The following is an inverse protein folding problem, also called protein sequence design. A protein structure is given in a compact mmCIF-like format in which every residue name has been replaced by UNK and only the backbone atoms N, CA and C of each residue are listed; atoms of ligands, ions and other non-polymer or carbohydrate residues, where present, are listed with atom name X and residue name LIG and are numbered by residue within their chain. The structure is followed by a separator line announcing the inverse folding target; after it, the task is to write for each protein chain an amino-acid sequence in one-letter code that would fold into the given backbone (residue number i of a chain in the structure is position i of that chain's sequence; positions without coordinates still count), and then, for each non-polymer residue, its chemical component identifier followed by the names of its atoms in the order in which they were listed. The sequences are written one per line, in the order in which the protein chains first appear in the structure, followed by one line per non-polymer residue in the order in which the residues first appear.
data_IF_050001428795
#
_entry.id   IF_050001428795
#
_cell.length_a   1.000
_cell.length_b   1.000
_cell.length_c   1.000
_cell.angle_alpha   90.00
_cell.angle_beta   90.00
_cell.angle_gamma   90.00
#
_symmetry.space_group_name_H-M   'P 1'
#
loop_
_entity.id
_entity.type
_entity.pdbx_description
1 polymer ?
#
# COMPACT_ATOMS: atom_id res chain seq x y z
N UNK A 1 7.94 81.35 -5.85
CA UNK A 1 7.88 79.64 -5.29
C UNK A 1 6.62 79.15 -5.26
N UNK A 2 5.60 79.47 -5.04
CA UNK A 2 4.16 79.25 -5.01
C UNK A 2 3.36 78.77 -6.16
N UNK A 3 3.35 79.58 -7.33
CA UNK A 3 2.98 79.31 -8.45
C UNK A 3 2.91 77.90 -9.24
N UNK A 4 4.35 77.59 -8.95
CA UNK A 4 4.25 75.70 -9.40
C UNK A 4 3.40 74.96 -8.82
N UNK A 5 3.23 74.95 -7.66
CA UNK A 5 2.15 74.05 -6.65
C UNK A 5 0.92 73.98 -7.32
N UNK A 6 -0.01 75.51 -7.66
CA UNK A 6 -1.24 75.44 -8.01
C UNK A 6 -1.61 74.60 -9.55
N UNK A 7 -0.34 74.36 -10.30
CA UNK A 7 -0.56 74.09 -11.60
C UNK A 7 -0.82 72.73 -11.66
N UNK A 8 0.04 71.95 -10.45
CA UNK A 8 -0.02 70.47 -10.71
C UNK A 8 -1.39 69.54 -9.79
N UNK A 9 -1.63 71.01 -9.10
CA UNK A 9 -3.15 70.21 -8.58
C UNK A 9 -4.14 70.39 -9.39
N UNK A 10 -4.50 71.51 -10.03
CA UNK A 10 -5.41 71.35 -11.58
C UNK A 10 -5.66 70.82 -12.31
N UNK A 11 -4.43 69.84 -12.77
CA UNK A 11 -4.54 69.06 -13.86
C UNK A 11 -4.51 67.39 -13.15
N UNK A 12 -4.67 67.29 -12.04
CA UNK A 12 -5.03 66.05 -10.98
C UNK A 12 -6.66 65.36 -11.46
N UNK A 13 -7.37 66.68 -11.62
CA UNK A 13 -9.09 66.06 -11.25
C UNK A 13 -9.80 65.87 -12.76
N UNK A 14 -9.22 66.17 -13.73
CA UNK A 14 -9.68 66.18 -14.83
C UNK A 14 -9.51 64.41 -15.83
N UNK A 15 -8.55 63.42 -15.58
CA UNK A 15 -8.74 62.09 -15.37
C UNK A 15 -9.04 61.57 -14.57
N UNK A 16 -10.50 61.19 -14.57
CA UNK A 16 -11.26 60.48 -14.03
C UNK A 16 -10.91 58.91 -13.73
N UNK A 17 -9.69 58.62 -12.90
CA UNK A 17 -9.31 57.48 -12.08
C UNK A 17 -10.48 57.27 -11.47
N UNK A 18 -11.48 56.08 -12.23
CA UNK A 18 -12.47 55.39 -11.40
C UNK A 18 -11.80 54.22 -10.82
N UNK A 19 -11.71 54.30 -9.19
CA UNK A 19 -11.22 52.80 -8.45
C UNK A 19 -11.82 51.65 -9.69
N UNK A 20 -10.63 50.91 -10.14
CA UNK A 20 -10.76 50.08 -10.58
C UNK A 20 -10.95 49.00 -9.37
N UNK A 21 -12.24 48.37 -8.62
CA UNK A 21 -12.45 47.56 -7.67
C UNK A 21 -12.12 45.94 -8.41
N UNK A 22 -10.82 46.05 -7.73
CA UNK A 22 -10.18 44.46 -8.53
C UNK A 22 -10.81 43.45 -7.22
N UNK A 23 -11.64 42.89 -8.19
CA UNK A 23 -11.99 41.84 -7.39
C UNK A 23 -11.27 41.19 -6.32
N UNK A 24 -11.33 41.14 -5.18
CA UNK A 24 -10.44 40.28 -4.04
C UNK A 24 -11.05 38.81 -4.60
N UNK A 25 -10.28 38.36 -5.60
CA UNK A 25 -10.39 36.97 -5.67
C UNK A 25 -10.00 36.23 -4.59
N UNK A 26 -10.77 35.69 -3.85
CA UNK A 26 -10.43 34.83 -2.89
C UNK A 26 -9.92 33.83 -3.17
N UNK A 27 -9.04 33.50 -3.21
CA UNK A 27 -7.56 32.29 -3.22
C UNK A 27 -8.56 31.19 -2.57
N UNK A 28 -9.18 30.60 -2.97
CA UNK A 28 -9.95 29.42 -1.86
C UNK A 28 -9.23 28.73 -1.75
N UNK A 29 -8.52 28.60 -0.31
CA UNK A 29 -7.82 27.75 0.22
C UNK A 29 -8.20 26.20 -0.31
N UNK A 30 -6.89 26.13 -1.01
CA UNK A 30 -7.93 24.45 -1.76
C UNK A 30 -7.70 23.13 -0.28
N UNK A 31 -8.54 23.08 -0.03
CA UNK A 31 -8.47 22.05 1.74
C UNK A 31 -7.59 20.62 1.28
N UNK A 32 -6.68 21.26 2.10
CA UNK A 32 -5.36 20.30 1.56
C UNK A 32 -6.40 18.99 2.48
N UNK A 33 -6.50 18.14 1.55
CA UNK A 33 -7.15 16.93 2.15
C UNK A 33 -6.27 16.18 2.93
N UNK A 34 -5.54 16.63 3.68
CA UNK A 34 -4.30 15.55 4.89
C UNK A 34 -5.18 14.00 4.44
N UNK A 35 -4.42 12.92 4.08
CA UNK A 35 -4.80 12.09 4.28
C UNK A 35 -4.69 11.69 5.66
N UNK A 36 -5.63 10.65 6.34
CA UNK A 36 -5.22 10.32 7.11
C UNK A 36 -4.01 9.93 8.06
N UNK A 37 -3.49 10.76 8.73
CA UNK A 37 -2.12 9.95 9.72
C UNK A 37 -2.05 8.71 9.93
N UNK A 38 -1.59 7.96 9.26
CA UNK A 38 -1.36 6.32 10.02
C UNK A 38 0.24 6.08 10.44
N UNK A 39 0.54 6.94 11.77
CA UNK A 39 2.08 6.72 12.38
C UNK A 39 2.16 5.36 12.38
N UNK A 40 1.41 4.70 12.70
CA UNK A 40 2.31 3.19 12.92
C UNK A 40 2.73 1.95 11.37
N UNK A 41 1.80 3.02 10.59
CA UNK A 41 1.87 2.08 9.16
C UNK A 41 2.84 2.85 8.41
N UNK A 42 3.73 4.03 9.09
CA UNK A 42 4.90 4.92 8.42
C UNK A 42 6.35 4.09 9.11
N UNK A 43 5.92 3.86 10.40
CA UNK A 43 7.14 3.22 10.85
C UNK A 43 7.23 2.14 10.41
N UNK A 44 5.85 1.44 10.10
CA UNK A 44 6.14 0.01 10.00
C UNK A 44 6.81 -0.05 8.44
N UNK A 45 6.79 0.93 7.55
CA UNK A 45 7.50 1.16 6.04
C UNK A 45 6.45 0.67 5.04
N UNK A 46 4.87 1.09 5.20
CA UNK A 46 4.21 0.75 4.22
C UNK A 46 4.13 1.78 3.27
N UNK A 47 4.06 1.99 2.10
CA UNK A 47 4.15 2.63 0.64
C UNK A 47 2.64 2.43 0.54
N UNK A 48 1.71 3.46 1.09
CA UNK A 48 0.19 3.35 0.51
C UNK A 48 0.30 4.20 -0.67
N UNK A 49 -1.00 3.56 -2.04
CA UNK A 49 -0.98 4.13 -2.89
C UNK A 49 -1.94 5.52 -2.67
N UNK A 50 -2.08 6.34 -4.11
CA UNK A 50 -2.43 7.02 -3.45
C UNK A 50 -3.91 7.20 -4.11
N UNK A 51 -4.35 6.44 -5.16
CA UNK A 51 -5.40 5.90 -5.67
C UNK A 51 -5.30 4.19 -5.35
N UNK A 52 -7.16 4.20 -5.01
CA UNK A 52 -7.48 2.77 -4.76
C UNK A 52 -8.00 1.74 -6.33
N UNK A 53 -7.32 0.58 -6.64
CA UNK A 53 -7.19 0.13 -7.89
C UNK A 53 -7.77 -1.22 -7.22
N UNK A 54 -8.48 -2.29 -8.10
CA UNK A 54 -8.97 -3.09 -7.71
C UNK A 54 -7.68 -4.13 -7.71
N UNK A 55 -7.26 -5.24 -6.78
CA UNK A 55 -6.37 -5.82 -6.59
C UNK A 55 -6.37 -7.00 -8.37
N UNK A 56 -5.40 -6.98 -8.87
CA UNK A 56 -5.48 -8.06 -9.55
C UNK A 56 -5.79 -9.38 -9.63
N UNK A 57 -6.61 -9.75 -10.10
CA UNK A 57 -7.82 -11.10 -9.46
C UNK A 57 -6.30 -12.38 -9.98
N UNK A 58 -6.35 -13.46 -9.15
CA UNK A 58 -5.64 -14.46 -9.84
C UNK A 58 -6.07 -15.86 -9.02
N UNK A 59 -5.94 -17.14 -10.00
CA UNK A 59 -6.08 -18.17 -9.65
C UNK A 59 -5.05 -18.87 -9.43
N UNK A 60 -4.22 -19.25 -8.24
CA UNK A 60 -2.97 -20.52 -8.14
C UNK A 60 -3.36 -21.72 -7.56
N UNK A 61 -2.55 -22.80 -7.99
CA UNK A 61 -2.42 -23.80 -6.95
C UNK A 61 -1.77 -23.54 -6.00
N UNK A 62 -2.47 -23.83 -4.59
CA UNK A 62 -1.60 -24.44 -3.33
C UNK A 62 -0.47 -25.52 -3.75
N UNK A 63 0.30 -25.94 -2.70
CA UNK A 63 0.97 -27.01 -2.34
C UNK A 63 0.19 -27.92 -2.26
N UNK A 64 -0.93 -28.44 -1.78
CA UNK A 64 -1.30 -29.59 -1.96
C UNK A 64 -2.34 -29.52 -3.72
N UNK A 65 -2.22 -28.81 -4.21
CA UNK A 65 -2.32 -29.05 -5.71
C UNK A 65 -3.85 -28.33 -6.31
N UNK A 66 -4.58 -27.78 -4.74
CA UNK A 66 -5.79 -26.78 -5.01
C UNK A 66 -6.28 -26.19 -5.78
N UNK A 67 -6.95 -25.30 -6.47
CA UNK A 67 -6.59 -24.01 -6.89
C UNK A 67 -7.34 -23.08 -5.67
N UNK A 68 -6.66 -22.04 -5.37
CA UNK A 68 -6.45 -20.53 -4.47
C UNK A 68 -7.19 -19.13 -5.06
N UNK A 69 -7.92 -19.16 -5.34
CA UNK A 69 -8.32 -17.77 -5.91
C UNK A 69 -8.48 -16.36 -5.08
N UNK A 70 -7.56 -15.41 -5.47
CA UNK A 70 -8.34 -14.18 -4.36
C UNK A 70 -9.76 -13.72 -3.97
N UNK A 71 -10.14 -13.89 -4.84
CA UNK A 71 -11.57 -13.90 -4.52
C UNK A 71 -12.07 -14.79 -3.51
N UNK A 72 -11.69 -16.03 -3.30
CA UNK A 72 -11.80 -16.33 -2.35
C UNK A 72 -11.93 -16.02 -0.53
N UNK A 73 -11.82 -14.88 -0.80
CA UNK A 73 -11.19 -14.00 0.72
C UNK A 73 -11.77 -12.55 0.53
N UNK A 74 -12.71 -12.64 -0.66
CA UNK A 74 -14.02 -11.16 -0.15
C UNK A 74 -14.25 -11.21 1.13
N UNK A 75 -14.26 -9.95 1.37
CA UNK A 75 -14.63 -9.95 2.52
C UNK A 75 -13.81 -9.80 4.09
N UNK A 76 -12.71 -9.85 3.66
CA UNK A 76 -11.55 -9.60 4.59
C UNK A 76 -10.29 -9.51 4.26
N UNK A 77 -9.22 -8.65 5.06
CA UNK A 77 -8.31 -7.99 4.20
C UNK A 77 -7.17 -9.42 3.77
N UNK A 78 -6.66 -9.19 2.84
CA UNK A 78 -5.47 -9.93 2.64
C UNK A 78 -4.11 -9.39 2.57
N UNK A 79 -2.68 -9.94 3.21
CA UNK A 79 -1.93 -9.87 2.45
C UNK A 79 -1.19 -11.06 1.87
N UNK A 80 -0.51 -10.20 0.50
CA UNK A 80 -0.38 -11.04 -0.30
C UNK A 80 1.87 -10.87 -0.36
N UNK A 81 2.40 -11.71 -0.16
CA UNK A 81 3.56 -12.08 -0.04
C UNK A 81 4.02 -12.49 -1.11
N UNK A 82 4.97 -12.25 -2.37
CA UNK A 82 5.82 -12.74 -3.15
C UNK A 82 6.91 -12.68 -2.53
N UNK A 83 7.49 -13.91 -2.22
CA UNK A 83 8.58 -14.52 -1.98
C UNK A 83 9.52 -15.67 -2.85
N UNK A 84 10.71 -16.00 -2.91
CA UNK A 84 11.55 -17.04 -3.43
C UNK A 84 11.88 -18.51 -3.05
N UNK A 85 12.38 -19.51 -2.80
CA UNK A 85 13.18 -20.01 -2.70
C UNK A 85 14.54 -19.76 -1.95
N UNK A 86 15.64 -18.89 -2.97
CA UNK A 86 16.41 -18.39 -3.08
C UNK A 86 17.03 -17.36 -2.51
N UNK A 87 15.83 -16.77 -1.80
CA UNK A 87 15.90 -15.19 -1.22
C UNK A 87 16.00 -15.64 0.53
N UNK A 88 16.69 -14.83 0.82
CA UNK A 88 17.34 -15.61 1.80
C UNK A 88 16.49 -14.07 3.20
N UNK A 89 16.03 -13.35 2.97
CA UNK A 89 15.67 -12.23 3.62
C UNK A 89 14.10 -13.19 3.75
N UNK A 90 13.78 -13.51 2.30
CA UNK A 90 11.95 -14.50 2.63
C UNK A 90 12.16 -15.10 3.49
N UNK A 91 12.80 -16.30 3.68
CA UNK A 91 13.02 -17.10 4.63
C UNK A 91 13.23 -17.34 5.93
N UNK A 92 13.81 -15.76 6.12
CA UNK A 92 13.70 -15.35 7.63
C UNK A 92 12.58 -14.32 7.89
N UNK A 93 11.85 -13.95 7.11
CA UNK A 93 10.32 -13.34 7.09
C UNK A 93 9.63 -14.60 7.15
N UNK A 94 9.53 -15.42 6.37
CA UNK A 94 8.06 -16.58 6.60
C UNK A 94 7.64 -16.76 7.69
N UNK A 95 8.64 -17.34 8.65
CA UNK A 95 8.90 -17.99 10.35
C UNK A 95 7.59 -16.66 11.15
N UNK A 96 8.33 -15.17 10.44
CA UNK A 96 7.62 -14.14 11.20
C UNK A 96 5.73 -14.00 10.77
N UNK A 97 5.73 -14.38 9.71
CA UNK A 97 4.38 -14.09 9.06
C UNK A 97 3.65 -14.83 9.88
N UNK A 98 4.27 -16.21 9.76
CA UNK A 98 3.54 -17.19 10.40
C UNK A 98 2.95 -16.90 11.90
N UNK A 99 4.15 -16.65 12.92
CA UNK A 99 3.93 -15.87 13.91
C UNK A 99 3.18 -15.00 14.27
N UNK A 100 2.80 -13.81 13.26
CA UNK A 100 1.92 -12.80 13.13
C UNK A 100 0.74 -13.30 12.83
N UNK A 101 0.28 -14.53 12.00
CA UNK A 101 -1.34 -14.76 11.75
C UNK A 101 -1.75 -15.36 12.98
N UNK A 102 -0.68 -15.95 13.76
CA UNK A 102 -1.34 -16.67 15.17
C UNK A 102 -2.46 -15.86 15.92
N UNK A 103 -4.05 -16.34 16.23
CA UNK A 103 -4.75 -15.33 16.92
C UNK A 103 -5.30 -14.19 15.92
N UNK A 104 -5.23 -14.15 14.56
CA UNK A 104 -6.19 -13.30 13.58
C UNK A 104 -5.70 -13.66 12.28
N UNK A 105 -6.01 -15.07 12.04
CA UNK A 105 -6.36 -15.92 10.97
C UNK A 105 -8.71 -15.11 11.12
N UNK A 106 -8.89 -15.05 11.29
CA UNK A 106 -10.32 -14.70 11.55
C UNK A 106 -10.31 -13.36 10.82
N UNK A 107 -9.60 -12.20 11.12
CA UNK A 107 -9.47 -11.19 11.08
C UNK A 107 -8.49 -10.69 10.18
N UNK A 108 -7.68 -11.42 9.53
CA UNK A 108 -6.51 -11.38 8.33
C UNK A 108 -6.42 -12.11 7.71
N UNK A 109 -6.25 -12.33 6.32
CA UNK A 109 -5.37 -12.99 5.79
C UNK A 109 -3.80 -12.63 5.49
N UNK A 110 -3.61 -14.32 5.31
CA UNK A 110 -1.87 -13.81 4.20
C UNK A 110 -1.66 -15.05 3.25
N UNK A 111 -1.34 -14.52 2.52
CA UNK A 111 -1.26 -15.71 1.34
C UNK A 111 0.04 -15.79 0.34
N UNK A 112 1.31 -16.65 1.27
CA UNK A 112 2.69 -16.86 -0.22
C UNK A 112 2.25 -17.64 -0.79
N UNK A 113 3.14 -16.66 -1.83
CA UNK A 113 2.96 -16.64 -3.59
C UNK A 113 4.71 -16.82 -3.59
N UNK A 114 4.76 -18.05 -3.87
CA UNK A 114 6.58 -18.65 -4.47
C UNK A 114 6.66 -18.32 -5.87
N UNK A 115 7.39 -17.16 -6.18
CA UNK A 115 7.54 -17.02 -7.58
C UNK A 115 8.40 -17.91 -8.35
N UNK A 116 9.14 -18.38 -7.67
CA UNK A 116 9.87 -19.42 -8.76
C UNK A 116 9.26 -21.33 -8.20
N UNK A 117 7.38 -21.26 -8.00
CA UNK A 117 6.50 -22.24 -8.31
C UNK A 117 7.24 -23.72 -8.12
N UNK A 118 7.35 -23.59 -9.76
CA UNK A 118 8.59 -24.84 -10.61
C UNK A 118 9.21 -25.12 -9.26
N UNK A 119 9.99 -24.80 -8.60
CA UNK A 119 11.21 -25.68 -7.34
C UNK A 119 10.01 -26.38 -6.17
N UNK A 120 9.08 -26.69 -6.66
CA UNK A 120 7.82 -27.21 -5.86
C UNK A 120 8.70 -28.12 -4.44
N UNK A 121 9.86 -28.81 -4.94
CA UNK A 121 10.40 -29.36 -3.21
C UNK A 121 10.91 -28.52 -3.07
N UNK A 122 11.54 -27.51 -3.23
CA UNK A 122 12.65 -26.58 -2.37
C UNK A 122 11.26 -25.53 -1.51
N UNK A 123 10.37 -25.22 -2.42
CA UNK A 123 9.23 -24.72 -1.72
C UNK A 123 8.56 -25.77 -0.10
N UNK A 124 8.55 -26.55 -0.54
CA UNK A 124 8.07 -27.75 0.30
C UNK A 124 8.75 -27.69 1.49
N UNK A 125 10.11 -27.93 1.24
CA UNK A 125 11.04 -28.02 1.97
C UNK A 125 11.26 -27.01 3.19
N UNK A 126 11.42 -25.84 2.44
CA UNK A 126 11.09 -24.29 3.21
C UNK A 126 9.50 -24.09 4.46
N UNK A 127 8.60 -24.61 3.52
CA UNK A 127 7.44 -24.91 4.21
C UNK A 127 7.34 -25.47 5.55
N UNK A 128 7.96 -26.86 5.04
CA UNK A 128 8.17 -28.04 6.27
C UNK A 128 9.07 -27.35 7.40
N UNK A 129 10.08 -26.73 7.47
CA UNK A 129 11.49 -26.80 8.47
C UNK A 129 10.64 -25.39 9.16
N UNK A 130 10.34 -24.48 8.73
CA UNK A 130 9.35 -23.40 9.18
C UNK A 130 7.97 -23.34 9.65
N UNK A 131 7.07 -24.97 9.56
CA UNK A 131 6.21 -24.96 10.41
C UNK A 131 4.96 -24.13 9.71
N UNK A 132 5.02 -24.14 8.89
CA UNK A 132 4.13 -22.71 8.15
C UNK A 132 2.82 -23.83 7.60
N UNK A 133 2.10 -22.92 8.21
CA UNK A 133 0.79 -23.54 8.13
C UNK A 133 -0.66 -22.77 7.16
N UNK A 134 -0.41 -21.29 6.64
CA UNK A 134 -0.38 -20.48 5.84
C UNK A 134 -0.79 -20.89 4.51
N UNK A 135 -1.42 -20.41 3.86
CA UNK A 135 -1.99 -21.10 2.25
C UNK A 135 -0.59 -20.48 1.53
N UNK A 136 0.04 -21.21 0.93
CA UNK A 136 1.18 -21.15 -0.09
C UNK A 136 1.30 -22.01 -1.42
N UNK A 137 0.94 -20.64 -2.38
CA UNK A 137 1.10 -20.95 -3.79
C UNK A 137 1.79 -20.64 -4.87
N UNK A 138 1.94 -21.73 -5.30
CA UNK A 138 3.15 -21.74 -6.36
C UNK A 138 2.91 -20.67 -7.97
N UNK A 139 3.55 -20.38 -8.01
CA UNK A 139 3.60 -19.56 -9.36
C UNK A 139 4.04 -19.89 -10.51
N UNK A 140 3.79 -20.79 -11.84
CA UNK A 140 4.16 -21.34 -12.15
C UNK A 140 4.43 -20.91 -13.85
N UNK A 141 3.15 -20.31 -14.34
CA UNK A 141 3.27 -19.23 -15.82
C UNK A 141 2.81 -18.56 -16.27
N UNK A 142 1.77 -18.01 -15.09
CA UNK A 142 0.86 -16.94 -14.83
C UNK A 142 1.36 -15.78 -14.86
N UNK A 143 0.76 -14.59 -15.39
CA UNK A 143 1.29 -13.56 -15.57
C UNK A 143 1.07 -12.43 -14.13
N UNK A 144 0.36 -13.15 -12.93
CA UNK A 144 0.71 -12.40 -11.65
C UNK A 144 1.33 -11.38 -11.75
N UNK A 145 2.59 -12.06 -11.45
CA UNK A 145 3.92 -10.80 -11.06
C UNK A 145 3.99 -9.78 -12.33
N UNK A 146 3.91 -9.64 -13.67
CA UNK A 146 3.73 -8.68 -14.74
C UNK A 146 2.64 -7.98 -13.87
N UNK A 147 0.91 -8.09 -13.14
CA UNK A 147 -0.38 -7.46 -13.00
C UNK A 147 0.49 -6.54 -11.64
N UNK A 148 0.59 -7.25 -10.73
CA UNK A 148 1.41 -6.62 -9.70
C UNK A 148 2.67 -5.85 -9.39
N UNK A 149 3.43 -5.93 -10.98
CA UNK A 149 4.52 -5.27 -10.97
C UNK A 149 5.60 -5.87 -10.01
N UNK A 150 5.48 -7.40 -9.38
CA UNK A 150 6.96 -7.58 -9.19
C UNK A 150 7.81 -7.88 -10.02
N UNK A 151 9.00 -6.79 -10.57
CA UNK A 151 10.25 -7.38 -11.02
C UNK A 151 11.10 -8.58 -10.25
N UNK A 152 11.27 -9.33 -9.59
CA UNK A 152 12.03 -10.40 -8.56
C UNK A 152 12.67 -9.41 -7.61
N UNK A 153 11.99 -8.40 -7.16
CA UNK A 153 12.23 -7.68 -5.85
C UNK A 153 11.35 -8.53 -4.96
N UNK A 154 12.32 -9.28 -3.72
CA UNK A 154 11.49 -9.64 -3.16
C UNK A 154 12.11 -10.16 -1.22
N UNK A 155 11.47 -10.19 -0.32
CA UNK A 155 10.08 -10.12 -0.39
C UNK A 155 9.15 -8.47 -0.55
N UNK A 156 8.34 -9.06 -1.17
CA UNK A 156 7.36 -8.06 -1.28
C UNK A 156 5.67 -8.39 -1.25
N UNK A 157 5.07 -7.17 -0.31
CA UNK A 157 3.97 -7.82 0.55
C UNK A 157 2.95 -6.78 -0.16
N UNK A 158 2.04 -7.04 -0.65
CA UNK A 158 1.10 -6.05 -0.96
C UNK A 158 -0.55 -6.09 -0.20
N UNK A 159 -0.58 -4.99 -0.03
CA UNK A 159 -2.18 -5.06 1.13
C UNK A 159 -3.24 -4.74 0.39
N UNK A 160 -4.29 -5.79 0.47
CA UNK A 160 -5.50 -5.62 -0.08
C UNK A 160 -6.74 -5.72 0.79
N UNK A 161 -7.72 -4.84 0.78
CA UNK A 161 -8.69 -4.33 1.81
C UNK A 161 -9.91 -5.24 1.87
N UNK A 162 -10.77 -5.58 2.53
CA UNK A 162 -11.92 -6.09 2.45
C UNK A 162 -12.66 -6.40 1.30
N UNK A 163 -12.85 -4.64 0.86
CA UNK A 163 -13.28 -4.87 -0.94
C UNK A 163 -12.87 -5.47 -1.78
N UNK A 164 -11.13 -6.16 -1.55
CA UNK A 164 -10.52 -6.55 -2.44
C UNK A 164 -9.38 -5.24 -3.65
N UNK A 165 -9.44 -4.15 -2.89
CA UNK A 165 -8.72 -3.06 -3.51
C UNK A 165 -7.32 -2.93 -2.72
N UNK A 166 -6.33 -2.69 -3.76
CA UNK A 166 -4.87 -2.89 -3.55
C UNK A 166 -4.77 -1.25 -2.69
N UNK A 167 -4.26 -1.20 -1.18
CA UNK A 167 -3.86 -0.16 -0.61
C UNK A 167 -2.64 0.15 -0.39
N UNK A 168 -1.81 -0.44 -0.66
CA UNK A 168 -0.44 -0.46 -0.43
C UNK A 168 0.25 -1.31 -0.51
N UNK A 169 1.50 -1.41 -0.61
CA UNK A 169 2.83 -2.10 -0.37
C UNK A 169 3.92 -2.28 0.50
N UNK A 170 4.54 -3.18 0.77
CA UNK A 170 5.61 -3.29 1.52
C UNK A 170 7.05 -3.88 1.08
N UNK A 171 7.97 -3.19 0.45
CA UNK A 171 9.27 -3.50 0.19
C UNK A 171 10.31 -4.11 0.79
N UNK A 172 10.43 -5.18 0.79
CA UNK A 172 11.74 -6.05 1.78
C UNK A 172 11.21 -6.58 3.03
N UNK A 173 12.29 -7.28 3.63
CA UNK A 173 11.80 -8.03 5.24
C UNK A 173 11.13 -6.89 6.53
N UNK A 174 10.60 -7.44 6.85
CA UNK A 174 9.74 -6.34 8.30
C UNK A 174 9.61 -7.42 9.51
N UNK A 175 10.36 -7.15 10.20
CA UNK A 175 9.66 -7.51 11.95
C UNK A 175 7.94 -7.60 11.77
N UNK A 176 7.46 -8.79 11.44
CA UNK A 176 6.12 -8.89 11.55
C UNK A 176 5.75 -9.18 13.36
N UNK A 177 6.68 -9.11 14.29
CA UNK A 177 6.56 -9.87 15.71
C UNK A 177 6.59 -8.36 16.32
N UNK A 178 6.91 -6.93 15.84
CA UNK A 178 6.77 -5.94 16.69
C UNK A 178 5.29 -5.25 16.84
N UNK A 179 5.59 -4.56 17.59
CA UNK A 179 4.06 -3.78 18.09
C UNK A 179 3.49 -3.20 16.83
N UNK A 180 4.35 -2.57 16.42
CA UNK A 180 3.80 -1.78 15.59
C UNK A 180 2.91 -2.63 14.10
N UNK A 181 3.64 -3.70 13.97
CA UNK A 181 3.24 -4.59 12.85
C UNK A 181 1.51 -4.90 12.87
N UNK A 182 1.02 -5.17 13.76
CA UNK A 182 -0.33 -5.05 14.51
C UNK A 182 -1.39 -4.40 14.34
N UNK A 183 -0.49 -3.53 14.76
CA UNK A 183 -1.01 -1.55 15.87
C UNK A 183 -1.55 -1.09 14.09
N UNK A 184 -0.60 -1.11 12.94
CA UNK A 184 -0.62 -0.48 11.60
C UNK A 184 -1.59 -1.22 11.10
N UNK A 185 -1.35 -2.64 11.13
CA UNK A 185 -2.86 -3.25 10.29
C UNK A 185 -4.55 -3.27 11.16
N UNK A 186 -4.37 -3.03 11.96
CA UNK A 186 -5.89 -2.73 12.95
C UNK A 186 -6.30 -0.97 12.17
N UNK A 187 -5.33 -0.05 12.40
CA UNK A 187 -5.39 0.81 11.77
C UNK A 187 -5.96 0.89 10.53
N UNK A 188 -4.71 0.51 9.36
CA UNK A 188 -5.20 0.52 8.21
C UNK A 188 -6.29 -0.10 7.68
N UNK A 189 -7.34 -1.86 8.53
CA UNK A 189 -8.17 -1.76 7.74
C UNK A 189 -8.99 -1.78 9.12
N UNK A 190 -8.98 -1.07 9.69
CA UNK A 190 -10.16 -0.52 10.70
C UNK A 190 -10.46 -2.07 11.55
N UNK A 191 -9.65 -2.83 11.93
CA UNK A 191 -9.38 -4.48 12.65
C UNK A 191 -9.83 -4.05 13.79
N UNK A 192 -10.41 -4.72 15.06
CA UNK A 192 -10.54 -4.94 16.03
C UNK A 192 -9.46 -5.64 17.46
#
# INVERSE_FOLDING_TARGET
MEMKRRIVLLLSIMMGITPFLIPFFEIGRAASTSQPEYPFCNSFGIQRFQERKEAPAFSLKGLDGKPIALSDFRGKPVLITFWATWCTSCKEEIPLLEKFSQGKRDQLTILLIAIDGERKSAVQKIVNENKVTLPVLLLLKEKVMDQYGVRGWVPLTFLVDQEGMLIGKIVGQRDWCSAEAWSCMKELFSLR
#
